data_IF_795484883453
#
_entry.id   IF_795484883453
#
_cell.length_a   1.000
_cell.length_b   1.000
_cell.length_c   1.000
_cell.angle_alpha   90.00
_cell.angle_beta   90.00
_cell.angle_gamma   90.00
#
_symmetry.space_group_name_H-M   'P 1'
#
loop_
_entity.id
_entity.type
_entity.pdbx_description
1 polymer ?
#
# COMPACT_ATOMS: atom_id res chain seq x y z
N UNK A 1 -24.14 4.12 -22.77
CA UNK A 1 -23.02 4.67 -23.15
C UNK A 1 -21.96 5.04 -22.59
N UNK A 2 -20.55 4.78 -23.58
CA UNK A 2 -19.69 4.24 -23.18
C UNK A 2 -19.11 5.76 -21.84
N UNK A 3 -18.36 4.94 -20.51
CA UNK A 3 -18.01 5.52 -20.04
C UNK A 3 -17.14 7.07 -20.41
N UNK A 4 -17.40 8.29 -19.91
CA UNK A 4 -16.08 8.73 -20.10
C UNK A 4 -15.22 8.44 -18.86
N UNK A 5 -14.01 7.96 -19.89
CA UNK A 5 -12.89 7.26 -19.41
C UNK A 5 -11.72 8.24 -19.22
N UNK A 6 -11.35 8.34 -18.09
CA UNK A 6 -10.15 9.52 -18.15
C UNK A 6 -8.76 8.70 -17.62
N UNK A 7 -7.92 9.22 -18.42
CA UNK A 7 -6.23 8.24 -18.46
C UNK A 7 -5.46 9.40 -17.19
N UNK A 8 -5.01 8.96 -16.58
CA UNK A 8 -3.97 9.67 -15.73
C UNK A 8 -2.67 9.35 -16.01
N UNK A 9 -1.46 9.77 -16.54
CA UNK A 9 -0.29 9.48 -16.39
C UNK A 9 0.39 10.31 -15.49
N UNK A 10 0.93 9.41 -14.16
CA UNK A 10 2.22 10.21 -13.06
C UNK A 10 3.21 9.64 -13.43
N UNK A 11 4.60 10.75 -13.92
CA UNK A 11 6.07 10.95 -13.47
C UNK A 11 6.11 10.82 -12.61
N UNK A 12 6.73 9.92 -11.43
CA UNK A 12 7.43 9.78 -10.21
C UNK A 12 8.82 10.25 -10.01
N UNK A 13 9.11 10.90 -9.01
CA UNK A 13 10.36 11.34 -8.51
C UNK A 13 10.69 10.65 -7.33
N UNK A 14 11.86 11.13 -6.56
CA UNK A 14 11.62 11.05 -5.17
C UNK A 14 11.00 12.16 -4.22
N UNK A 15 11.04 13.47 -4.36
CA UNK A 15 10.36 14.40 -3.46
C UNK A 15 8.97 14.55 -4.01
N UNK A 16 8.50 14.93 -5.35
CA UNK A 16 7.15 14.86 -6.19
C UNK A 16 7.28 14.74 -7.41
N UNK A 17 6.03 14.75 -8.02
CA UNK A 17 5.34 13.61 -9.37
C UNK A 17 4.62 14.74 -9.94
N UNK A 18 4.67 14.87 -11.04
CA UNK A 18 3.48 15.29 -12.25
C UNK A 18 2.62 14.53 -12.49
N UNK A 19 1.22 15.30 -12.44
CA UNK A 19 -0.09 14.41 -12.99
C UNK A 19 -0.37 15.12 -14.51
N UNK A 20 -0.66 14.09 -15.19
CA UNK A 20 -1.63 14.73 -16.85
C UNK A 20 -2.86 14.09 -16.78
N UNK A 21 -4.15 14.72 -16.89
CA UNK A 21 -4.94 13.89 -17.66
C UNK A 21 -5.37 13.97 -18.84
N UNK A 22 -5.58 12.80 -19.19
CA UNK A 22 -5.77 12.66 -21.16
C UNK A 22 -7.39 11.83 -20.69
N UNK A 23 -8.09 12.31 -22.14
CA UNK A 23 -9.42 11.61 -21.87
C UNK A 23 -9.21 10.94 -23.62
N UNK A 24 -9.08 12.12 -24.53
CA UNK A 24 -9.03 11.78 -26.19
C UNK A 24 -7.89 12.32 -27.00
N UNK A 25 -7.86 12.57 -27.68
CA UNK A 25 -6.69 13.41 -29.19
C UNK A 25 -7.11 14.47 -29.15
N UNK A 26 -8.42 14.87 -28.48
CA UNK A 26 -9.11 15.82 -29.71
C UNK A 26 -9.37 17.00 -28.51
N UNK A 27 -8.78 16.66 -26.74
CA UNK A 27 -8.97 17.49 -25.80
C UNK A 27 -7.74 17.93 -25.16
N UNK A 28 -7.53 19.17 -24.53
CA UNK A 28 -6.58 19.44 -23.92
C UNK A 28 -6.57 18.71 -22.33
N UNK A 29 -5.14 18.62 -22.41
CA UNK A 29 -4.19 17.78 -21.60
C UNK A 29 -4.44 18.83 -20.29
N UNK A 30 -4.42 18.02 -18.89
CA UNK A 30 -4.90 19.14 -17.60
C UNK A 30 -3.51 18.59 -16.99
N UNK A 31 -2.51 19.45 -16.90
CA UNK A 31 -1.39 18.86 -15.96
C UNK A 31 -1.09 19.46 -14.19
N UNK A 32 -0.65 18.73 -13.66
CA UNK A 32 -0.28 19.33 -12.58
C UNK A 32 0.81 19.07 -11.82
N UNK A 33 1.50 20.22 -11.82
CA UNK A 33 3.29 19.93 -11.32
C UNK A 33 3.32 20.10 -10.15
N UNK A 34 4.51 19.61 -9.24
CA UNK A 34 5.34 19.87 -7.90
C UNK A 34 4.37 19.06 -6.61
N UNK A 35 3.35 17.41 -7.17
CA UNK A 35 2.76 17.21 -6.29
C UNK A 35 3.60 16.32 -5.38
N UNK A 36 3.89 16.50 -4.02
CA UNK A 36 4.89 16.01 -2.97
C UNK A 36 4.42 14.54 -3.02
N UNK A 37 5.76 14.06 -3.19
CA UNK A 37 5.64 12.50 -3.02
C UNK A 37 5.33 11.99 -1.39
N UNK A 38 4.03 12.35 -0.98
CA UNK A 38 3.84 12.14 0.97
C UNK A 38 2.65 12.09 0.60
N UNK A 39 2.22 11.09 1.66
CA UNK A 39 0.61 10.87 2.12
C UNK A 39 -0.07 12.57 2.19
N UNK A 40 0.56 13.60 2.24
CA UNK A 40 -0.36 14.83 1.93
C UNK A 40 -0.20 15.36 0.58
N UNK A 41 0.27 15.28 -0.44
CA UNK A 41 0.51 15.51 -1.41
C UNK A 41 -0.50 14.16 -2.45
N UNK A 42 -0.40 12.87 -1.80
CA UNK A 42 -1.24 12.03 -2.43
C UNK A 42 -3.16 12.58 -2.02
N UNK A 43 -3.09 12.81 -0.78
CA UNK A 43 -3.87 13.92 -0.36
C UNK A 43 -5.13 15.00 -1.34
N UNK A 44 -4.22 15.47 -1.83
CA UNK A 44 -3.94 16.27 -2.74
C UNK A 44 -4.42 16.18 -4.16
N UNK A 45 -3.43 15.49 -4.13
CA UNK A 45 -3.47 14.38 -5.32
C UNK A 45 -5.30 14.09 -6.13
N UNK A 46 -5.70 13.17 -4.90
CA UNK A 46 -7.34 13.03 -4.98
C UNK A 46 -7.49 13.98 -4.92
N UNK A 47 -7.77 15.11 -4.21
CA UNK A 47 -8.97 15.94 -4.50
C UNK A 47 -8.90 16.59 -5.22
N UNK A 48 -7.86 17.00 -6.34
CA UNK A 48 -7.29 17.53 -6.93
C UNK A 48 -8.21 16.92 -8.94
N UNK A 49 -8.12 15.56 -8.65
CA UNK A 49 -8.50 14.71 -9.59
C UNK A 49 -10.03 14.67 -9.46
N UNK A 50 -10.88 15.34 -8.03
CA UNK A 50 -12.15 14.89 -8.05
C UNK A 50 -12.64 16.81 -8.39
N UNK A 51 -11.92 17.61 -8.50
CA UNK A 51 -12.06 19.00 -9.09
C UNK A 51 -12.12 19.17 -10.87
N UNK A 52 -11.71 17.75 -11.47
CA UNK A 52 -11.98 17.63 -12.83
C UNK A 52 -12.81 16.53 -13.10
N UNK A 53 -13.72 16.00 -12.08
CA UNK A 53 -14.60 15.24 -12.29
C UNK A 53 -14.05 13.85 -12.60
N UNK A 54 -13.02 13.52 -12.27
CA UNK A 54 -12.44 11.80 -11.81
C UNK A 54 -12.78 11.23 -10.78
N UNK A 55 -12.95 9.95 -10.49
CA UNK A 55 -12.94 9.24 -10.16
C UNK A 55 -12.92 7.56 -9.85
N UNK A 56 -12.31 7.08 -9.02
CA UNK A 56 -12.15 5.87 -9.42
C UNK A 56 -12.89 4.74 -10.22
N UNK A 57 -14.36 4.71 -10.44
CA UNK A 57 -15.46 4.08 -11.30
C UNK A 57 -15.19 4.90 -12.92
N UNK A 58 -14.47 5.71 -12.96
CA UNK A 58 -14.04 6.93 -14.32
C UNK A 58 -12.80 6.77 -14.87
N UNK A 59 -11.88 6.78 -14.05
CA UNK A 59 -10.32 6.59 -14.16
C UNK A 59 -9.65 5.25 -14.22
N UNK A 60 -8.49 5.62 -15.26
CA UNK A 60 -7.10 4.32 -14.58
C UNK A 60 -6.23 5.36 -14.80
N UNK A 61 -5.68 5.18 -13.68
CA UNK A 61 -3.95 5.66 -13.20
C UNK A 61 -3.18 5.05 -13.85
N UNK A 62 -1.83 5.28 -14.93
CA UNK A 62 -1.16 4.61 -15.16
C UNK A 62 0.41 5.00 -14.69
N UNK A 63 1.63 4.83 -14.34
CA UNK A 63 2.82 5.67 -13.96
C UNK A 63 3.80 4.38 -14.45
N UNK A 64 4.89 5.44 -15.01
CA UNK A 64 6.22 4.05 -15.36
C UNK A 64 6.91 3.83 -13.90
N UNK A 65 7.72 2.78 -14.07
CA UNK A 65 7.75 2.08 -12.87
C UNK A 65 9.83 2.54 -12.69
N UNK A 66 9.82 3.81 -11.95
CA UNK A 66 10.85 4.43 -12.03
C UNK A 66 12.16 4.01 -10.81
N UNK A 67 11.46 3.07 -9.97
CA UNK A 67 12.25 2.56 -8.65
C UNK A 67 11.39 2.27 -7.27
N UNK A 68 11.56 2.55 -6.17
CA UNK A 68 11.07 2.16 -5.28
C UNK A 68 10.36 3.03 -4.68
N UNK A 69 10.30 4.77 -5.52
CA UNK A 69 9.75 5.53 -5.27
C UNK A 69 7.90 5.75 -5.42
N UNK A 70 7.56 4.65 -6.32
CA UNK A 70 6.28 4.75 -6.88
C UNK A 70 5.70 3.68 -6.38
N UNK A 71 5.46 3.27 -5.35
CA UNK A 71 5.39 1.70 -4.69
C UNK A 71 4.76 2.38 -3.42
N UNK A 72 4.63 3.63 -2.88
CA UNK A 72 3.86 4.12 -2.05
C UNK A 72 2.67 4.46 -2.49
N UNK A 73 2.37 5.51 -3.31
CA UNK A 73 1.49 6.20 -4.23
C UNK A 73 0.70 5.10 -5.12
N UNK A 74 1.38 3.78 -5.46
CA UNK A 74 0.07 3.03 -5.79
C UNK A 74 -0.32 2.15 -5.23
N UNK A 75 0.26 1.89 -3.85
CA UNK A 75 -0.69 1.40 -2.77
C UNK A 75 -1.96 2.66 -2.65
N UNK A 76 -1.18 3.57 -2.15
CA UNK A 76 -2.01 4.74 -1.89
C UNK A 76 -3.66 4.39 -2.66
N UNK A 77 -3.36 4.79 -4.15
CA UNK A 77 -4.54 4.89 -5.00
C UNK A 77 -5.31 3.38 -5.38
N UNK A 78 -4.34 2.38 -5.16
CA UNK A 78 -5.14 1.36 -5.45
C UNK A 78 -6.26 0.86 -3.72
N UNK A 79 -5.84 1.50 -2.94
CA UNK A 79 -6.36 2.02 -1.83
C UNK A 79 -7.69 2.49 -1.51
N UNK A 80 -8.11 3.36 -2.08
CA UNK A 80 -8.69 4.46 -2.33
C UNK A 80 -10.10 3.99 -3.66
N UNK A 81 -9.29 2.50 -3.98
CA UNK A 81 -9.99 1.98 -5.29
C UNK A 81 -10.03 2.29 -6.81
N UNK A 82 -8.95 3.07 -6.81
CA UNK A 82 -8.54 3.63 -8.37
C UNK A 82 -7.68 2.36 -9.31
N UNK A 83 -8.02 1.98 -10.28
CA UNK A 83 -7.42 1.05 -11.21
C UNK A 83 -6.28 1.80 -11.28
N UNK A 84 -5.01 0.70 -11.04
CA UNK A 84 -3.40 1.29 -11.07
C UNK A 84 -2.62 0.56 -12.17
N UNK A 85 -1.91 0.91 -13.53
CA UNK A 85 -1.43 0.31 -13.72
C UNK A 85 0.53 0.93 -13.80
N UNK A 86 1.27 0.11 -13.20
CA UNK A 86 2.62 0.19 -13.12
C UNK A 86 3.43 -0.49 -14.30
N UNK A 87 3.74 0.51 -15.23
CA UNK A 87 4.36 -0.15 -16.53
C UNK A 87 5.83 -0.50 -16.89
N UNK A 88 6.41 -0.80 -17.57
CA UNK A 88 7.74 -0.90 -17.64
C UNK A 88 8.96 0.56 -18.26
N UNK A 89 9.28 1.02 -17.84
CA UNK A 89 9.79 2.81 -19.08
C UNK A 89 10.07 2.50 -20.20
N UNK A 90 10.60 0.93 -20.65
CA UNK A 90 10.86 0.69 -21.90
C UNK A 90 9.88 0.24 -22.91
N UNK A 91 8.38 -0.11 -22.00
CA UNK A 91 7.50 -0.31 -22.81
C UNK A 91 6.45 1.14 -23.22
N UNK A 92 6.58 1.83 -22.37
CA UNK A 92 5.79 3.23 -22.44
C UNK A 92 6.75 3.73 -23.03
N UNK A 93 8.46 4.14 -23.56
CA UNK A 93 8.86 5.11 -24.25
C UNK A 93 8.98 4.26 -25.78
N UNK A 94 8.99 2.88 -25.90
CA UNK A 94 8.82 2.21 -27.21
C UNK A 94 8.05 2.74 -28.06
N UNK A 95 6.59 3.03 -27.46
CA UNK A 95 5.17 3.53 -28.09
C UNK A 95 4.74 4.94 -28.68
N UNK A 96 6.15 5.72 -28.50
CA UNK A 96 6.25 7.14 -28.63
C UNK A 96 7.59 7.07 -29.52
N UNK A 97 7.65 8.45 -30.36
CA UNK A 97 8.77 8.32 -31.22
C UNK A 97 9.85 9.41 -30.11
N UNK A 98 10.88 8.98 -30.75
CA UNK A 98 11.75 9.86 -29.78
C UNK A 98 11.51 11.57 -29.67
N UNK A 99 10.76 12.59 -28.42
CA UNK A 99 10.74 14.13 -28.20
C UNK A 99 11.77 13.99 -27.91
N UNK A 100 12.27 15.64 -28.48
CA UNK A 100 13.12 16.29 -27.96
C UNK A 100 13.47 16.61 -26.72
N UNK A 101 12.85 17.62 -26.25
CA UNK A 101 13.71 17.77 -24.72
C UNK A 101 12.63 17.12 -24.15
N UNK A 102 13.37 16.48 -22.89
CA UNK A 102 12.74 15.28 -22.04
C UNK A 102 12.54 16.03 -20.90
N UNK A 103 11.03 16.45 -20.27
CA UNK A 103 10.66 17.04 -19.04
C UNK A 103 9.46 16.10 -18.50
N UNK A 104 9.61 16.87 -17.35
CA UNK A 104 8.57 15.46 -16.21
C UNK A 104 7.25 15.88 -16.91
N UNK A 105 6.69 16.65 -17.23
CA UNK A 105 5.33 17.18 -17.78
C UNK A 105 4.88 16.39 -19.23
N UNK A 106 6.15 16.26 -19.98
CA UNK A 106 6.53 15.90 -20.93
C UNK A 106 5.97 14.03 -20.64
N UNK A 107 7.06 13.39 -20.28
CA UNK A 107 7.07 11.89 -19.55
C UNK A 107 5.59 11.44 -19.16
N UNK A 108 5.16 12.36 -18.00
CA UNK A 108 3.65 11.86 -17.43
C UNK A 108 2.66 12.43 -18.68
N UNK A 109 2.71 13.11 -19.45
CA UNK A 109 1.71 13.32 -20.43
C UNK A 109 1.92 12.05 -21.22
N UNK A 110 3.25 11.35 -21.64
CA UNK A 110 3.40 9.73 -22.71
C UNK A 110 2.51 9.09 -21.90
N UNK A 111 2.58 9.02 -20.45
CA UNK A 111 2.36 8.20 -19.79
C UNK A 111 0.41 7.63 -19.56
N UNK A 112 -0.19 8.85 -19.70
CA UNK A 112 -1.48 9.10 -20.05
C UNK A 112 -1.45 8.62 -21.16
N UNK A 113 -1.41 9.06 -22.41
CA UNK A 113 -1.26 8.56 -23.69
C UNK A 113 -1.45 7.42 -23.87
N UNK A 114 -0.45 6.72 -23.06
CA UNK A 114 -0.06 5.59 -23.37
C UNK A 114 -1.22 4.58 -22.73
N UNK A 115 -1.64 5.09 -21.74
CA UNK A 115 -2.79 4.07 -21.48
C UNK A 115 -3.92 4.36 -21.93
N UNK A 116 -4.31 5.40 -22.52
CA UNK A 116 -5.70 5.28 -23.48
C UNK A 116 -5.27 4.34 -24.25
N UNK A 117 -4.03 4.37 -25.11
CA UNK A 117 -3.95 3.31 -26.82
C UNK A 117 -4.05 2.44 -26.37
N UNK A 118 -3.31 1.64 -24.98
CA UNK A 118 -3.24 0.61 -24.72
C UNK A 118 -4.26 0.00 -23.80
N UNK A 119 -4.97 0.66 -23.08
CA UNK A 119 -6.14 0.54 -22.48
C UNK A 119 -6.74 -1.01 -21.84
N UNK A 120 -6.56 -1.98 -22.66
CA UNK A 120 -7.40 -3.00 -23.24
C UNK A 120 -5.72 -4.14 -22.46
N UNK A 121 -4.49 -3.42 -22.82
CA UNK A 121 -3.48 -4.31 -22.63
C UNK A 121 -2.37 -4.05 -21.17
N UNK A 122 -3.22 -2.79 -20.56
CA UNK A 122 -2.64 -2.32 -19.12
C UNK A 122 -3.03 -3.62 -18.03
N UNK A 123 -2.33 -3.92 -17.48
CA UNK A 123 -2.18 -4.56 -16.15
C UNK A 123 -2.33 -4.06 -14.78
N UNK A 124 -3.17 -4.33 -14.25
CA UNK A 124 -3.79 -3.43 -13.28
C UNK A 124 -2.60 -3.93 -12.04
N UNK A 125 -1.77 -3.34 -10.89
CA UNK A 125 -0.70 -3.53 -10.51
C UNK A 125 -1.36 -3.72 -8.90
N UNK A 126 -1.28 -4.67 -8.17
CA UNK A 126 -1.77 -5.14 -6.92
C UNK A 126 -0.60 -5.12 -6.17
N UNK A 127 -0.36 -5.01 -5.12
CA UNK A 127 0.19 -4.89 -3.53
C UNK A 127 1.20 -6.43 -4.21
N UNK A 128 2.48 -6.46 -3.85
CA UNK A 128 2.85 -8.09 -3.76
C UNK A 128 2.70 -9.02 -2.75
N UNK A 129 2.38 -10.75 -3.02
CA UNK A 129 1.81 -11.42 -2.06
C UNK A 129 2.80 -11.24 -0.72
N UNK A 130 4.28 -11.07 -1.02
CA UNK A 130 5.03 -10.79 0.13
C UNK A 130 4.73 -9.64 1.32
N UNK A 131 3.78 -8.97 1.12
CA UNK A 131 3.38 -8.08 2.09
C UNK A 131 2.32 -8.67 2.97
N UNK A 132 1.51 -9.39 2.63
CA UNK A 132 0.10 -9.92 3.22
C UNK A 132 0.99 -11.36 3.69
N UNK A 133 1.62 -11.94 2.85
CA UNK A 133 2.35 -13.28 3.82
C UNK A 133 2.97 -12.84 5.10
N UNK A 134 4.01 -11.68 5.03
CA UNK A 134 4.53 -11.51 5.81
C UNK A 134 3.41 -10.85 7.38
N UNK A 135 2.27 -10.07 6.84
CA UNK A 135 1.55 -10.03 8.12
C UNK A 135 1.08 -11.60 8.26
N UNK A 136 0.65 -12.35 7.59
CA UNK A 136 0.34 -13.80 8.04
C UNK A 136 1.24 -14.12 9.00
N UNK A 137 2.58 -14.43 8.30
CA UNK A 137 3.42 -15.08 9.49
C UNK A 137 3.62 -14.11 10.66
N UNK A 138 3.47 -12.92 11.09
CA UNK A 138 3.24 -12.42 12.16
C UNK A 138 2.13 -12.57 12.57
N UNK A 139 0.68 -12.22 12.44
CA UNK A 139 -0.23 -12.87 13.70
C UNK A 139 -0.20 -14.16 13.82
N UNK A 140 0.40 -15.07 12.62
CA UNK A 140 -0.06 -17.03 13.03
C UNK A 140 1.13 -16.56 14.48
N UNK A 141 2.08 -16.16 14.10
CA UNK A 141 3.10 -16.26 15.70
C UNK A 141 2.97 -15.43 16.97
N UNK A 142 1.93 -14.33 16.54
CA UNK A 142 1.62 -13.69 17.81
C UNK A 142 0.71 -14.70 18.30
N UNK A 143 -0.32 -14.93 17.59
CA UNK A 143 -1.26 -16.64 17.95
C UNK A 143 -1.00 -17.23 19.16
N UNK A 144 0.60 -17.82 18.52
CA UNK A 144 1.25 -18.67 19.42
C UNK A 144 1.45 -18.22 20.58
N UNK A 145 2.05 -16.96 20.41
CA UNK A 145 2.54 -16.30 22.38
C UNK A 145 1.61 -16.59 23.13
N UNK A 146 0.42 -15.62 22.33
CA UNK A 146 -1.37 -15.98 23.19
C UNK A 146 -1.57 -16.73 23.82
N UNK A 147 -1.20 -17.68 23.09
CA UNK A 147 -1.87 -19.05 23.52
C UNK A 147 -0.97 -19.52 24.20
N UNK A 148 0.55 -19.78 24.20
CA UNK A 148 1.89 -19.78 25.72
C UNK A 148 1.20 -19.10 26.35
N UNK A 149 1.33 -17.58 26.60
CA UNK A 149 0.70 -17.09 28.25
C UNK A 149 -0.50 -17.47 28.43
N UNK A 150 -1.56 -18.01 27.54
CA UNK A 150 -2.57 -18.29 28.49
C UNK A 150 -2.28 -19.68 29.82
N UNK A 151 -1.34 -20.36 28.54
CA UNK A 151 -1.24 -21.52 28.86
C UNK A 151 0.09 -21.61 30.30
N UNK A 152 0.51 -20.63 30.54
CA UNK A 152 1.36 -20.40 31.81
C UNK A 152 0.48 -19.41 32.68
N UNK A 153 -0.21 -18.43 32.54
CA UNK A 153 -1.09 -17.79 33.42
C UNK A 153 -2.22 -19.00 34.06
N UNK A 154 -2.53 -20.10 33.45
CA UNK A 154 -3.48 -21.11 33.63
C UNK A 154 -2.64 -22.24 34.77
N UNK A 155 -1.43 -22.13 34.51
CA UNK A 155 -0.38 -23.02 35.34
C UNK A 155 -0.09 -22.83 36.49
N UNK A 156 0.13 -21.16 36.35
CA UNK A 156 0.51 -20.74 37.71
C UNK A 156 -1.07 -20.86 38.59
N UNK A 157 -2.09 -20.36 37.85
CA UNK A 157 -3.26 -20.03 39.01
C UNK A 157 -3.68 -21.82 39.53
N UNK A 158 -3.61 -22.93 38.64
CA UNK A 158 -3.50 -24.40 39.11
C UNK A 158 -2.53 -24.78 40.43
N UNK A 159 -1.28 -23.95 40.16
CA UNK A 159 0.04 -24.02 40.99
C UNK A 159 -0.19 -23.57 42.13
N UNK A 160 -0.82 -22.55 42.47
CA UNK A 160 -1.42 -21.41 43.89
C UNK A 160 -2.53 -22.22 44.44
N UNK A 161 -2.93 -23.21 44.03
CA UNK A 161 -4.08 -24.34 44.60
C UNK A 161 -3.29 -25.44 45.46
N UNK A 162 -2.17 -25.56 45.24
CA UNK A 162 -1.29 -26.55 46.27
C UNK A 162 -1.04 -26.03 47.45
N UNK A 163 -0.48 -27.21 48.24
CA UNK A 163 -1.06 -27.08 49.79
C UNK A 163 0.82 -27.01 50.00
N UNK A 164 1.66 -26.90 49.32
CA UNK A 164 2.92 -26.92 49.42
C UNK A 164 3.13 -26.14 48.27
N UNK A 165 4.00 -24.84 48.05
CA UNK A 165 4.88 -24.12 46.96
C UNK A 165 6.02 -23.93 47.12
N UNK A 166 6.74 -23.97 45.72
CA UNK A 166 8.05 -23.54 45.89
C UNK A 166 8.26 -22.19 45.21
N UNK A 167 8.56 -21.64 46.17
CA UNK A 167 8.60 -20.25 45.39
C UNK A 167 9.16 -19.68 44.19
N UNK A 168 10.70 -20.67 43.64
CA UNK A 168 10.83 -20.65 42.59
C UNK A 168 9.95 -21.31 41.24
N UNK A 169 9.36 -21.48 41.40
CA UNK A 169 8.01 -22.33 40.33
C UNK A 169 7.29 -21.17 39.45
N UNK A 170 6.68 -20.57 40.91
CA UNK A 170 6.41 -19.02 40.66
C UNK A 170 6.75 -18.18 40.14
N UNK A 171 7.76 -17.90 40.40
CA UNK A 171 8.89 -16.89 40.01
C UNK A 171 9.35 -16.72 37.99
N UNK A 172 9.70 -18.43 38.24
CA UNK A 172 10.40 -18.89 36.67
C UNK A 172 8.91 -18.75 35.95
N UNK A 173 7.85 -18.98 36.33
CA UNK A 173 6.57 -19.06 35.33
C UNK A 173 6.46 -17.44 35.31
N UNK A 174 6.59 -16.78 36.15
CA UNK A 174 5.74 -15.10 36.24
C UNK A 174 7.06 -14.64 35.14
N UNK A 175 8.74 -14.75 35.00
CA UNK A 175 9.91 -14.17 34.10
C UNK A 175 9.35 -14.80 32.76
N UNK A 176 8.87 -16.13 32.06
CA UNK A 176 8.53 -16.75 30.89
C UNK A 176 7.32 -15.62 31.08
N UNK A 177 6.17 -15.44 31.61
CA UNK A 177 5.41 -14.72 31.47
C UNK A 177 5.99 -13.52 30.77
N UNK A 178 6.69 -12.55 31.14
CA UNK A 178 6.87 -11.34 30.83
C UNK A 178 7.61 -11.32 29.68
N UNK A 179 8.75 -12.44 29.38
CA UNK A 179 9.25 -12.49 27.96
C UNK A 179 8.13 -12.45 26.97
N UNK A 180 7.33 -13.61 27.03
CA UNK A 180 6.37 -13.78 26.30
C UNK A 180 5.45 -12.19 25.94
N UNK A 181 5.12 -11.52 26.76
CA UNK A 181 4.61 -10.26 26.91
C UNK A 181 5.47 -9.52 25.72
N UNK A 182 6.78 -9.33 25.98
CA UNK A 182 7.49 -8.32 25.53
C UNK A 182 7.40 -8.73 23.67
N UNK A 183 7.83 -10.42 23.57
CA UNK A 183 7.60 -10.72 22.12
C UNK A 183 6.19 -10.30 21.19
N UNK A 184 5.18 -10.50 21.82
CA UNK A 184 4.22 -9.97 21.46
C UNK A 184 4.34 -8.52 21.09
N UNK A 185 4.25 -7.26 22.25
CA UNK A 185 4.58 -6.55 21.89
C UNK A 185 5.75 -6.08 20.80
N UNK A 186 6.40 -6.77 20.79
CA UNK A 186 7.98 -6.59 19.12
C UNK A 186 6.78 -6.90 18.03
N UNK A 187 6.35 -7.98 18.41
CA UNK A 187 5.10 -8.38 16.76
C UNK A 187 4.43 -7.73 16.76
N UNK A 188 3.33 -6.89 17.68
CA UNK A 188 1.91 -6.16 17.19
C UNK A 188 3.17 -4.60 16.79
N UNK A 189 4.43 -4.40 17.24
CA UNK A 189 5.18 -2.84 16.59
C UNK A 189 5.21 -3.00 15.54
N UNK A 190 5.59 -4.27 14.79
CA UNK A 190 5.73 -4.63 13.68
C UNK A 190 5.34 -4.42 13.03
N UNK A 191 3.74 -5.23 13.25
CA UNK A 191 2.73 -5.15 12.12
C UNK A 191 2.16 -3.61 11.95
N UNK A 192 2.17 -3.01 13.40
CA UNK A 192 1.88 -1.68 12.88
C UNK A 192 3.08 -0.70 12.08
N UNK A 193 3.70 -0.95 12.11
CA UNK A 193 5.08 -0.37 11.25
C UNK A 193 4.69 -0.85 9.89
N UNK A 194 4.51 -2.56 9.47
CA UNK A 194 3.85 -2.76 8.33
C UNK A 194 2.73 -2.58 8.22
N UNK A 195 1.78 -1.95 8.38
CA UNK A 195 0.89 -1.70 8.50
C UNK A 195 0.42 0.11 8.03
N UNK A 196 1.61 0.38 8.82
CA UNK A 196 1.84 2.14 8.89
C UNK A 196 2.64 2.29 7.55
N UNK A 197 3.31 1.60 7.04
CA UNK A 197 3.47 1.60 5.20
C UNK A 197 2.25 1.87 4.16
N UNK A 198 1.17 0.66 4.87
CA UNK A 198 0.02 0.55 3.78
C UNK A 198 -1.04 1.13 4.55
N UNK A 199 -1.80 1.43 3.67
CA UNK A 199 -3.24 2.24 3.78
C UNK A 199 -3.72 0.88 4.20
N UNK A 200 -4.94 1.18 5.04
CA UNK A 200 -5.71 0.06 6.21
C UNK A 200 -6.43 -0.63 5.06
N UNK A 201 -6.93 0.23 4.03
CA UNK A 201 -8.18 -0.88 2.83
C UNK A 201 -7.76 -1.95 2.23
N UNK A 202 -6.52 -1.99 2.21
CA UNK A 202 -5.96 -3.51 1.74
C UNK A 202 -5.77 -4.66 2.50
N UNK A 203 -5.99 -4.17 3.71
CA UNK A 203 -6.66 -5.28 4.80
C UNK A 203 -7.90 -5.83 5.28
N UNK A 204 -8.58 -5.82 4.32
CA UNK A 204 -10.06 -6.69 4.74
C UNK A 204 -10.01 -8.02 5.53
N UNK A 205 -8.68 -8.30 5.70
CA UNK A 205 -8.56 -9.88 6.22
C UNK A 205 -7.99 -9.63 7.54
N UNK A 206 -7.59 -8.38 8.13
CA UNK A 206 -7.81 -7.65 9.82
C UNK A 206 -9.02 -7.84 10.40
N UNK A 207 -9.88 -7.20 9.84
CA UNK A 207 -10.94 -6.59 10.52
C UNK A 207 -11.75 -8.34 10.74
N UNK A 208 -11.65 -9.05 9.56
CA UNK A 208 -12.46 -10.22 9.85
C UNK A 208 -11.37 -11.43 11.01
N UNK A 209 -9.85 -10.79 11.49
CA UNK A 209 -9.35 -11.83 12.24
C UNK A 209 -9.66 -10.77 14.09
N UNK A 210 -9.80 -9.63 14.22
CA UNK A 210 -9.84 -8.88 15.14
C UNK A 210 -11.42 -8.68 15.71
N UNK A 211 -12.34 -8.73 14.92
CA UNK A 211 -14.05 -8.78 15.42
C UNK A 211 -14.16 -9.97 15.11
#
# INVERSE_FOLDING_TARGET
MAKNVYFVGLDIACDDFVANIYQSPKQSIITKEDIKNTFDGFNMFILWLKEHALSKINSIICMEATGVYNEAIAHYLVTQGFRVSVEPPLKVKRAFDPVGHKTDAVDSKQIAEYAYRYSDELRFWQPKDEIIEKIKHLLTAREQFVKQSTAIQNAMKAYEKHIVQVSLIVKVHRQTLREIEKHITEIDKELDRIIGQYPRRQLKFYDEIYH
#
